data_IF_247608359005
#
_entry.id   IF_247608359005
#
_cell.length_a   1.000
_cell.length_b   1.000
_cell.length_c   1.000
_cell.angle_alpha   90.00
_cell.angle_beta   90.00
_cell.angle_gamma   90.00
#
_symmetry.space_group_name_H-M   'P 1'
#
loop_
_entity.id
_entity.type
_entity.pdbx_description
1 polymer ?
#
# COMPACT_ATOMS: atom_id res chain seq x y z
N UNK A 1 3.42 8.08 18.00
CA UNK A 1 4.15 7.24 17.66
C UNK A 1 5.71 6.92 16.78
N UNK A 2 6.70 5.71 16.81
CA UNK A 2 7.37 5.99 15.67
C UNK A 2 6.92 4.84 14.37
N UNK A 3 8.14 5.55 13.25
CA UNK A 3 7.66 5.31 11.91
C UNK A 3 6.93 2.91 11.85
N UNK A 4 8.24 2.60 12.32
CA UNK A 4 8.52 1.00 12.93
C UNK A 4 7.22 0.51 13.25
N UNK A 5 6.24 1.57 14.20
CA UNK A 5 4.69 1.02 14.41
C UNK A 5 3.38 1.82 13.83
N UNK A 6 3.66 2.16 12.94
CA UNK A 6 2.89 3.10 11.96
C UNK A 6 2.64 2.43 10.67
N UNK A 7 3.73 1.73 9.97
CA UNK A 7 3.80 0.77 8.68
C UNK A 7 3.26 -0.89 8.95
N UNK A 8 3.02 -1.19 9.71
CA UNK A 8 2.12 -2.22 10.18
C UNK A 8 0.50 -2.05 10.00
N UNK A 9 0.23 -0.93 10.61
CA UNK A 9 -0.87 -0.40 10.45
C UNK A 9 -1.84 -0.22 9.24
N UNK A 10 -0.64 0.65 8.43
CA UNK A 10 -1.34 1.13 7.50
C UNK A 10 -0.72 -0.19 6.40
N UNK A 11 -0.29 -0.91 6.80
CA UNK A 11 -0.38 -2.35 5.98
C UNK A 11 -1.68 -3.03 5.93
N UNK A 12 -2.29 -3.45 6.95
CA UNK A 12 -3.31 -3.19 7.78
C UNK A 12 -4.69 -2.68 7.33
N UNK A 13 -4.47 -1.70 7.21
CA UNK A 13 -5.46 -0.85 6.73
C UNK A 13 -5.71 -1.15 5.52
N UNK A 14 -4.82 -1.04 4.49
CA UNK A 14 -4.87 -1.09 2.78
C UNK A 14 -5.09 -2.75 2.67
N UNK A 15 -4.72 -3.71 3.78
CA UNK A 15 -5.64 -5.60 3.49
C UNK A 15 -7.01 -5.02 3.43
N UNK A 16 -7.49 -4.28 4.44
CA UNK A 16 -8.48 -4.07 4.47
C UNK A 16 -9.29 -3.42 3.53
N UNK A 17 -8.74 -2.68 2.97
CA UNK A 17 -9.39 -1.92 1.74
C UNK A 17 -9.61 -2.24 0.18
N UNK A 18 -8.75 -3.38 0.53
CA UNK A 18 -8.65 -4.09 -0.94
C UNK A 18 -8.95 -5.28 -0.82
N UNK A 19 -9.20 -5.92 0.02
CA UNK A 19 -10.05 -7.43 0.54
C UNK A 19 -9.26 -8.50 -0.41
N UNK A 20 -8.07 -8.26 -0.18
CA UNK A 20 -7.21 -9.41 -0.47
C UNK A 20 -5.68 -9.25 -0.29
N UNK A 21 -4.76 -10.33 -0.28
CA UNK A 21 -3.72 -10.42 0.45
C UNK A 21 -3.03 -9.17 -0.38
N UNK A 22 -1.98 -7.97 0.42
CA UNK A 22 -0.96 -7.68 -0.18
C UNK A 22 0.38 -8.11 0.10
N UNK A 23 0.98 -8.58 -1.02
CA UNK A 23 2.47 -8.59 -1.04
C UNK A 23 3.43 -7.75 -1.25
N UNK A 24 4.64 -7.97 -0.51
CA UNK A 24 6.26 -7.39 -0.59
C UNK A 24 5.76 -5.61 -0.34
N UNK A 25 5.09 -5.59 0.67
CA UNK A 25 4.76 -4.07 1.06
C UNK A 25 5.49 -3.18 1.42
N UNK A 26 6.11 -2.13 1.25
CA UNK A 26 7.36 -1.25 1.14
C UNK A 26 6.95 0.03 1.54
N UNK A 27 7.42 1.09 2.51
CA UNK A 27 8.40 2.07 2.16
C UNK A 27 8.85 2.90 1.20
N UNK A 28 8.43 3.31 0.48
CA UNK A 28 8.96 4.42 -0.60
C UNK A 28 9.48 5.55 0.09
N UNK A 29 8.70 6.51 0.59
CA UNK A 29 9.08 7.81 0.57
C UNK A 29 8.61 8.11 2.19
N UNK A 30 9.15 8.87 3.25
CA UNK A 30 8.62 9.43 4.35
C UNK A 30 9.09 10.59 4.12
N UNK A 31 8.00 11.83 3.91
CA UNK A 31 7.92 13.26 4.09
C UNK A 31 8.08 14.18 5.33
N UNK A 32 8.47 15.69 5.26
CA UNK A 32 8.87 15.66 6.91
C UNK A 32 7.26 15.82 7.21
N UNK A 33 7.03 15.99 8.30
CA UNK A 33 5.28 16.17 9.07
C UNK A 33 4.64 17.51 8.59
N UNK A 34 3.61 17.31 7.99
CA UNK A 34 2.82 18.39 7.56
C UNK A 34 2.28 19.13 8.43
N UNK A 35 2.17 18.18 9.87
CA UNK A 35 1.38 19.08 11.31
C UNK A 35 1.60 17.92 12.01
N UNK A 36 2.12 18.36 13.50
CA UNK A 36 2.74 18.05 14.71
C UNK A 36 1.69 16.58 14.72
N UNK A 37 1.23 15.89 13.88
CA UNK A 37 0.38 14.84 13.96
C UNK A 37 0.18 14.24 12.60
N UNK A 38 0.45 14.77 11.64
CA UNK A 38 -0.09 14.03 10.04
C UNK A 38 1.31 13.65 9.97
N UNK A 39 1.50 12.40 9.41
CA UNK A 39 2.54 12.04 8.58
C UNK A 39 2.25 11.66 7.30
N UNK A 40 2.72 12.69 6.64
CA UNK A 40 2.65 11.97 5.02
C UNK A 40 3.70 10.66 4.53
N UNK A 41 3.58 9.84 3.73
CA UNK A 41 4.47 8.78 3.10
C UNK A 41 4.07 8.32 2.13
N UNK A 42 4.76 7.78 1.40
CA UNK A 42 4.92 6.74 0.13
C UNK A 42 4.55 5.72 0.26
N UNK A 43 3.70 4.75 0.53
CA UNK A 43 3.91 2.88 0.38
C UNK A 43 3.72 2.84 -1.00
N UNK A 44 4.50 1.52 -1.05
CA UNK A 44 4.17 0.70 -2.49
C UNK A 44 4.29 -1.12 -2.20
N UNK A 45 3.16 -1.60 -3.06
CA UNK A 45 2.94 -3.01 -2.64
C UNK A 45 2.24 -3.59 -4.12
N UNK A 46 2.60 -5.00 -4.10
CA UNK A 46 2.20 -5.91 -4.81
C UNK A 46 0.69 -6.51 -4.68
N UNK A 47 -0.22 -6.64 -5.82
CA UNK A 47 -1.38 -7.02 -5.98
C UNK A 47 -1.51 -8.03 -6.75
N UNK A 48 -2.11 -9.06 -6.70
CA UNK A 48 -1.99 -10.70 -7.79
C UNK A 48 -3.20 -9.92 -8.57
N UNK A 49 -3.00 -9.53 -9.97
CA UNK A 49 -3.63 -9.80 -11.22
C UNK A 49 -4.47 -11.05 -11.32
N UNK A 50 -5.91 -10.58 -11.17
CA UNK A 50 -6.64 -11.77 -11.29
C UNK A 50 -6.30 -12.76 -12.75
N UNK A 51 -5.98 -13.66 -12.58
CA UNK A 51 -5.40 -14.56 -13.97
C UNK A 51 -6.46 -14.30 -15.18
N UNK A 52 -5.75 -14.44 -16.18
CA UNK A 52 -6.96 -14.61 -17.86
C UNK A 52 -7.43 -15.86 -17.55
N UNK A 53 -8.75 -15.82 -18.14
CA UNK A 53 -9.77 -16.83 -18.17
C UNK A 53 -9.06 -18.10 -19.04
N UNK A 54 -8.26 -18.04 -19.56
CA UNK A 54 -7.77 -18.80 -20.90
C UNK A 54 -6.41 -19.65 -20.60
N UNK A 55 -6.94 -21.05 -19.85
CA UNK A 55 -6.04 -21.86 -19.08
C UNK A 55 -5.00 -22.01 -20.91
N UNK A 56 -4.96 -22.17 -21.99
CA UNK A 56 -4.11 -21.89 -23.08
C UNK A 56 -2.27 -21.61 -22.93
N UNK A 57 -2.29 -20.77 -22.17
CA UNK A 57 -1.40 -19.67 -22.16
C UNK A 57 -0.60 -20.12 -20.72
N UNK A 58 -0.70 -21.45 -20.32
CA UNK A 58 0.01 -22.24 -18.88
C UNK A 58 1.58 -22.08 -18.99
N UNK A 59 2.17 -21.41 -19.67
CA UNK A 59 3.78 -21.76 -19.89
C UNK A 59 4.53 -20.86 -19.86
N UNK A 60 3.86 -19.39 -18.93
CA UNK A 60 4.43 -18.32 -18.21
C UNK A 60 4.44 -18.58 -16.84
N UNK A 61 5.17 -18.99 -16.23
CA UNK A 61 5.32 -19.38 -14.42
C UNK A 61 5.75 -17.82 -13.55
N UNK A 62 4.63 -16.89 -14.54
CA UNK A 62 4.95 -15.08 -13.90
C UNK A 62 3.15 -15.14 -13.79
N UNK A 63 3.04 -15.23 -12.65
CA UNK A 63 1.18 -14.38 -11.80
C UNK A 63 1.73 -13.19 -12.22
N UNK A 64 0.92 -12.64 -13.06
CA UNK A 64 1.55 -10.80 -12.90
C UNK A 64 0.58 -10.38 -12.14
N UNK A 65 2.13 -9.82 -11.02
CA UNK A 65 1.94 -8.81 -9.91
C UNK A 65 2.06 -7.58 -10.58
N UNK A 66 1.08 -6.99 -10.32
CA UNK A 66 1.12 -4.99 -10.59
C UNK A 66 1.32 -4.36 -8.91
N UNK A 67 2.28 -3.83 -9.05
CA UNK A 67 3.09 -2.98 -8.23
C UNK A 67 2.11 -1.52 -7.96
N UNK A 68 1.47 -1.43 -6.91
CA UNK A 68 0.64 -0.10 -6.66
C UNK A 68 1.56 0.77 -5.86
N UNK A 69 1.36 1.99 -6.06
CA UNK A 69 1.89 3.49 -4.89
C UNK A 69 0.97 3.80 -4.87
N UNK A 70 0.80 4.42 -3.62
CA UNK A 70 -0.31 5.28 -3.00
C UNK A 70 0.52 6.47 -2.05
N UNK A 71 -0.35 7.32 -1.70
CA UNK A 71 0.10 8.49 -1.12
C UNK A 71 -0.59 8.66 0.36
N UNK A 72 -0.06 8.16 1.44
CA UNK A 72 -0.83 8.29 2.45
C UNK A 72 -0.22 9.44 3.74
N UNK A 73 -1.73 9.94 4.23
CA UNK A 73 -1.19 10.62 5.17
C UNK A 73 -2.06 10.11 6.33
N UNK A 74 -0.87 10.39 7.37
CA UNK A 74 -1.03 8.93 8.50
C UNK A 74 -1.17 9.84 9.80
N UNK A 75 -2.36 9.66 10.77
CA UNK A 75 -2.61 10.23 11.52
C UNK A 75 -2.26 9.47 12.93
N UNK A 76 -0.74 10.15 13.37
CA UNK A 76 -0.45 9.69 14.72
C UNK A 76 -0.90 9.50 15.95
N UNK A 77 -1.94 10.45 15.88
CA UNK A 77 -2.55 10.88 17.44
C UNK A 77 -3.82 9.78 17.33
N UNK A 78 -4.57 9.40 16.00
CA UNK A 78 -5.64 8.81 16.02
C UNK A 78 -5.13 7.26 15.55
N UNK A 79 -4.36 6.92 15.04
CA UNK A 79 -3.30 5.59 15.01
C UNK A 79 -4.03 4.94 13.65
N UNK A 80 -4.29 5.99 12.90
CA UNK A 80 -5.39 5.60 11.09
C UNK A 80 -4.58 6.08 10.48
N UNK A 81 -4.91 5.93 8.78
CA UNK A 81 -4.88 6.38 7.94
C UNK A 81 -5.98 7.39 7.85
N UNK A 82 -5.74 8.68 8.00
CA UNK A 82 -6.69 10.11 7.29
C UNK A 82 -7.02 10.27 6.11
N UNK A 83 -6.11 10.61 5.27
CA UNK A 83 -6.15 10.20 3.63
C UNK A 83 -5.34 9.12 2.58
N UNK A 84 -5.78 8.56 1.92
CA UNK A 84 -5.17 8.15 0.70
C UNK A 84 -5.21 8.79 -0.70
N UNK A 85 -4.63 8.91 -1.06
CA UNK A 85 -4.24 9.12 -2.80
C UNK A 85 -3.67 8.63 -3.48
N UNK A 86 -4.18 8.09 -4.55
CA UNK A 86 -3.28 6.90 -5.63
C UNK A 86 -2.14 8.58 -6.38
N UNK A 87 -1.44 7.98 -6.95
CA UNK A 87 -0.55 9.14 -7.64
C UNK A 87 -1.47 9.08 -9.06
N UNK A 88 -1.87 10.07 -9.14
CA UNK A 88 -2.11 10.41 -11.12
C UNK A 88 -1.27 10.13 -11.89
N UNK A 89 -1.34 9.65 -12.66
CA UNK A 89 -0.64 9.75 -14.07
C UNK A 89 -0.89 11.42 -14.62
#
# INVERSE_FOLDING_TARGET
MKIKDILPIVEQELRDEYGFKIDDFRLEELYPLESSYIQPMTVSFLIPEEKPKNLFTATALNLPYTRIYKKIDFNMNAGKIAQMRMFAE
#
